data_IF_726259019890
#
_entry.id   IF_726259019890
#
_cell.length_a   1.000
_cell.length_b   1.000
_cell.length_c   1.000
_cell.angle_alpha   90.00
_cell.angle_beta   90.00
_cell.angle_gamma   90.00
#
_symmetry.space_group_name_H-M   'P 1'
#
loop_
_entity.id
_entity.type
_entity.pdbx_description
1 polymer ?
#
# COMPACT_ATOMS: atom_id res chain seq x y z
N UNK A 1 13.25 -30.26 -5.72
CA UNK A 1 13.49 -29.12 -4.48
C UNK A 1 12.47 -28.58 -3.96
N UNK A 2 12.97 -28.56 -2.77
CA UNK A 2 11.69 -27.96 -1.91
C UNK A 2 12.07 -26.56 -1.20
N UNK A 3 11.07 -26.33 0.03
CA UNK A 3 11.67 -25.18 0.52
C UNK A 3 12.86 -25.55 1.57
N UNK A 4 13.50 -24.65 1.40
CA UNK A 4 14.73 -24.42 3.01
C UNK A 4 14.10 -23.89 3.80
N UNK A 5 14.98 -24.47 4.81
CA UNK A 5 14.65 -24.24 6.36
C UNK A 5 13.94 -22.62 6.39
N UNK A 6 14.44 -21.92 6.21
CA UNK A 6 14.07 -20.51 6.04
C UNK A 6 14.19 -19.88 4.90
N UNK A 7 13.07 -19.38 4.65
CA UNK A 7 12.97 -18.17 3.19
C UNK A 7 12.00 -17.45 3.58
N UNK A 8 12.10 -15.52 3.61
CA UNK A 8 11.63 -14.73 3.64
C UNK A 8 10.80 -14.23 2.92
N UNK A 9 9.54 -13.99 2.56
CA UNK A 9 9.10 -13.62 1.73
C UNK A 9 8.37 -12.18 2.32
N UNK A 10 8.26 -11.03 1.23
CA UNK A 10 8.43 -9.64 1.53
C UNK A 10 6.99 -9.38 1.11
N UNK A 11 6.36 -8.17 1.66
CA UNK A 11 4.94 -7.81 1.14
C UNK A 11 5.33 -6.21 0.98
N UNK A 12 5.17 -5.92 -0.14
CA UNK A 12 5.37 -4.24 -0.45
C UNK A 12 4.17 -3.72 -1.46
N UNK A 13 3.70 -2.61 -1.41
CA UNK A 13 2.24 -2.12 -1.53
C UNK A 13 2.81 -1.55 -2.88
N UNK A 14 2.72 -2.24 -4.20
CA UNK A 14 3.37 -1.63 -5.55
C UNK A 14 2.07 -0.73 -6.50
N UNK A 15 0.86 -0.98 -5.79
CA UNK A 15 -0.18 -0.21 -6.41
C UNK A 15 -0.97 0.55 -5.65
N UNK A 16 -1.49 1.80 -5.69
CA UNK A 16 -1.86 2.77 -4.94
C UNK A 16 -0.86 3.85 -4.05
N UNK A 17 -1.45 4.65 -3.49
CA UNK A 17 -0.64 5.92 -2.84
C UNK A 17 -0.69 4.83 -1.28
N UNK A 18 0.61 5.77 -0.67
CA UNK A 18 0.61 6.09 1.16
C UNK A 18 1.90 4.68 1.01
N UNK A 19 2.40 4.21 1.84
CA UNK A 19 3.40 2.75 2.47
C UNK A 19 2.60 1.89 3.08
N UNK A 20 3.18 0.84 3.29
CA UNK A 20 2.84 -0.62 4.39
C UNK A 20 3.74 -0.04 5.87
N UNK A 21 2.67 -0.07 6.36
CA UNK A 21 3.18 -0.61 8.03
C UNK A 21 3.54 -1.60 8.43
N UNK A 22 3.96 -2.07 9.77
CA UNK A 22 4.13 -3.15 10.42
C UNK A 22 5.07 -4.14 10.00
N UNK A 23 4.47 -5.90 10.21
CA UNK A 23 5.37 -6.48 9.58
C UNK A 23 5.66 -7.16 7.94
N UNK A 24 6.17 -6.70 7.98
CA UNK A 24 5.96 -7.18 5.86
C UNK A 24 6.74 -8.09 5.07
N UNK A 25 7.52 -8.73 5.97
CA UNK A 25 8.74 -10.08 6.36
C UNK A 25 8.88 -10.76 7.09
N UNK A 26 7.76 -12.34 6.24
CA UNK A 26 7.56 -13.69 7.30
C UNK A 26 8.65 -14.45 6.44
N UNK A 27 8.95 -15.48 7.73
CA UNK A 27 9.79 -16.80 6.79
C UNK A 27 8.39 -18.13 6.76
N UNK A 28 8.45 -17.91 5.55
CA UNK A 28 7.55 -19.62 4.95
C UNK A 28 8.63 -20.69 4.80
N UNK A 29 9.91 -20.93 5.60
CA UNK A 29 10.85 -21.97 5.28
C UNK A 29 10.05 -23.05 5.95
N UNK A 30 11.16 -24.37 6.14
CA UNK A 30 10.30 -25.29 6.60
C UNK A 30 10.45 -25.41 8.24
N UNK A 31 11.27 -24.55 8.65
CA UNK A 31 11.63 -24.33 9.81
C UNK A 31 10.82 -23.07 10.81
N UNK A 32 9.81 -22.61 10.00
CA UNK A 32 9.18 -21.71 10.33
C UNK A 32 7.79 -21.72 9.62
N UNK A 33 7.50 -21.05 8.26
CA UNK A 33 5.53 -21.04 8.29
C UNK A 33 5.33 -22.15 7.22
N UNK A 34 6.63 -22.93 7.01
CA UNK A 34 6.35 -24.57 6.02
C UNK A 34 5.43 -24.26 5.07
N UNK A 35 6.07 -23.36 4.24
CA UNK A 35 5.38 -22.94 3.19
C UNK A 35 4.11 -22.04 3.20
N UNK A 36 4.13 -21.45 4.26
CA UNK A 36 2.30 -20.51 4.63
C UNK A 36 2.80 -19.25 5.62
N UNK A 37 2.13 -18.07 5.37
CA UNK A 37 2.31 -17.17 6.14
C UNK A 37 1.09 -16.03 6.10
N UNK A 38 1.25 -15.62 7.70
CA UNK A 38 -0.13 -14.85 7.08
C UNK A 38 0.45 -13.49 8.17
N UNK A 39 -0.11 -12.30 7.58
CA UNK A 39 0.31 -11.32 7.95
C UNK A 39 -0.67 -10.37 8.57
N UNK A 40 -0.76 -10.70 9.74
CA UNK A 40 -1.68 -10.22 10.78
C UNK A 40 -1.54 -8.47 10.76
N UNK A 41 -0.59 -7.33 11.29
CA UNK A 41 -0.31 -6.47 11.62
C UNK A 41 0.17 -5.94 10.12
N UNK A 42 -0.24 -6.02 9.44
CA UNK A 42 -0.54 -5.23 7.99
C UNK A 42 -1.09 -3.50 8.44
N UNK A 43 -0.86 -2.39 7.76
CA UNK A 43 -1.81 -1.37 8.34
C UNK A 43 -1.25 -0.65 6.71
N UNK A 44 -2.08 0.29 6.18
CA UNK A 44 -2.02 1.25 4.83
C UNK A 44 -1.65 2.48 5.57
N UNK A 45 -0.81 4.00 5.27
CA UNK A 45 -0.62 4.77 5.48
C UNK A 45 -2.20 5.69 5.16
N UNK A 46 -2.62 5.26 3.81
CA UNK A 46 -3.44 6.26 2.91
C UNK A 46 -4.68 5.67 2.39
N UNK A 47 -5.75 5.98 2.67
CA UNK A 47 -6.86 5.04 2.07
C UNK A 47 -6.79 5.33 0.71
N UNK A 48 -7.64 4.30 0.03
CA UNK A 48 -8.07 4.60 -1.65
C UNK A 48 -8.48 3.13 -2.44
N UNK A 49 -8.83 3.37 -3.40
CA UNK A 49 -8.93 2.43 -4.48
C UNK A 49 -7.98 1.63 -5.12
N UNK A 50 -7.97 0.37 -5.86
CA UNK A 50 -7.24 -0.32 -6.83
C UNK A 50 -5.80 -0.35 -6.01
N UNK A 51 -5.58 -1.05 -4.13
CA UNK A 51 -4.64 -1.06 -3.56
C UNK A 51 -3.88 -2.24 -4.35
N UNK A 52 -2.65 -2.71 -4.48
CA UNK A 52 -2.24 -4.21 -4.59
C UNK A 52 -1.05 -4.18 -4.21
N UNK A 53 -0.60 -5.34 -3.74
CA UNK A 53 -0.05 -6.42 -2.91
C UNK A 53 1.37 -6.85 -3.60
N UNK A 54 2.24 -7.01 -3.48
CA UNK A 54 3.66 -8.11 -3.70
C UNK A 54 4.26 -8.60 -3.26
N UNK A 55 3.90 -9.70 -2.84
CA UNK A 55 4.87 -11.07 -2.37
C UNK A 55 6.05 -11.15 -3.25
N UNK A 56 6.97 -11.27 -2.80
CA UNK A 56 8.57 -11.49 -3.16
C UNK A 56 9.25 -12.45 -2.18
N UNK A 57 10.31 -13.65 -2.76
CA UNK A 57 11.06 -14.21 -1.92
C UNK A 57 12.19 -14.72 -3.23
N UNK A 58 13.26 -14.76 -2.42
CA UNK A 58 14.51 -15.00 -3.36
C UNK A 58 14.05 -16.62 -3.92
N UNK A 59 14.49 -16.48 -5.33
CA UNK A 59 14.45 -17.37 -5.88
C UNK A 59 13.21 -18.14 -6.56
N UNK A 60 12.29 -17.53 -6.17
CA UNK A 60 10.34 -17.48 -6.28
C UNK A 60 10.17 -16.55 -6.78
N UNK A 61 8.87 -16.51 -8.17
CA UNK A 61 8.27 -15.34 -8.77
C UNK A 61 7.64 -14.84 -7.92
N UNK A 62 7.40 -13.22 -7.98
CA UNK A 62 6.96 -12.33 -7.59
C UNK A 62 5.72 -12.26 -7.94
N UNK A 63 4.56 -12.87 -6.62
CA UNK A 63 3.36 -12.40 -7.12
C UNK A 63 2.83 -11.47 -7.09
N UNK A 64 1.75 -10.95 -7.59
CA UNK A 64 0.71 -9.85 -7.39
C UNK A 64 -0.93 -10.06 -6.40
N UNK A 65 -1.08 -9.55 -5.62
CA UNK A 65 -2.74 -9.68 -4.72
C UNK A 65 -3.49 -9.12 -6.00
N UNK A 66 -5.17 -9.83 -5.72
CA UNK A 66 -5.72 -8.63 -6.38
C UNK A 66 -6.03 -7.80 -5.49
N UNK A 67 -7.06 -6.77 -6.83
CA UNK A 67 -6.79 -5.56 -6.26
C UNK A 67 -8.04 -5.59 -4.94
N UNK A 68 -7.40 -4.54 -4.03
CA UNK A 68 -8.56 -4.19 -2.67
C UNK A 68 -8.29 -2.49 -2.38
N UNK A 69 -9.66 -2.29 -1.79
CA UNK A 69 -9.87 -1.13 -0.93
C UNK A 69 -9.46 -0.81 0.41
N UNK A 70 -8.78 0.42 0.45
CA UNK A 70 -8.63 0.92 1.70
C UNK A 70 -9.58 1.90 2.05
N UNK A 71 -10.37 1.64 3.01
CA UNK A 71 -11.18 2.54 3.40
C UNK A 71 -10.59 3.59 4.67
N UNK A 72 -11.14 5.04 4.45
CA UNK A 72 -11.21 6.09 5.26
C UNK A 72 -11.28 6.74 4.68
N UNK A 73 -10.45 8.28 5.33
CA UNK A 73 -10.30 9.73 4.54
C UNK A 73 -9.22 9.39 3.19
N UNK A 74 -9.69 10.09 1.95
CA UNK A 74 -9.13 9.86 1.10
C UNK A 74 -8.50 11.47 1.74
N UNK A 75 -7.15 11.47 1.15
CA UNK A 75 -6.33 13.09 1.18
C UNK A 75 -6.89 13.81 0.37
N UNK A 76 -7.33 14.94 0.65
CA UNK A 76 -7.43 16.21 -0.12
C UNK A 76 -6.26 16.25 -1.16
N UNK A 77 -6.42 15.89 -1.95
CA UNK A 77 -5.65 16.46 -3.32
C UNK A 77 -6.07 18.00 -3.11
N UNK A 78 -5.05 18.82 -2.88
CA UNK A 78 -5.58 20.23 -2.91
C UNK A 78 -5.67 20.45 -4.13
N UNK A 79 -6.68 20.71 -4.98
CA UNK A 79 -7.69 20.81 -5.61
C UNK A 79 -7.18 22.55 -6.47
N UNK A 80 -5.69 22.54 -7.65
CA UNK A 80 -5.96 23.60 -7.87
C UNK A 80 -6.61 24.57 -8.16
N UNK A 81 -7.43 25.66 -7.22
CA UNK A 81 -8.51 26.90 -7.07
C UNK A 81 -8.73 27.37 -6.16
N UNK A 82 -7.76 28.24 -5.25
CA UNK A 82 -8.47 29.73 -4.97
C UNK A 82 -8.20 30.52 -6.62
N UNK A 83 -9.31 30.75 -7.32
CA UNK A 83 -9.43 31.54 -7.43
C UNK A 83 -9.04 32.87 -7.31
N UNK A 84 -7.97 34.06 -7.45
CA UNK A 84 -7.96 35.53 -7.02
C UNK A 84 -9.42 35.86 -7.28
N UNK A 85 -9.69 36.35 -6.11
CA UNK A 85 -11.15 37.08 -5.98
C UNK A 85 -11.09 38.61 -7.31
N UNK A 86 -12.11 38.33 -7.97
CA UNK A 86 -12.10 39.72 -8.56
C UNK A 86 -12.50 41.06 -7.85
N UNK A 87 -11.99 41.85 -8.00
CA UNK A 87 -11.65 43.43 -7.16
C UNK A 87 -12.70 43.72 -8.06
N UNK A 88 -14.37 43.76 -6.89
CA UNK A 88 -15.31 44.87 -7.11
C UNK A 88 -15.11 46.31 -6.35
N UNK A 89 -14.58 46.78 -7.04
CA UNK A 89 -13.95 48.47 -6.59
C UNK A 89 -15.27 48.99 -6.23
N UNK A 90 -15.48 49.78 -5.75
CA UNK A 90 -17.26 50.24 -5.12
C UNK A 90 -17.30 51.68 -6.02
N UNK A 91 -18.57 51.59 -6.94
CA UNK A 91 -19.13 52.71 -7.58
C UNK A 91 -19.70 53.27 -6.56
N UNK A 92 -18.95 54.74 -6.78
CA UNK A 92 -19.49 55.75 -5.62
C UNK A 92 -19.99 57.01 -6.42
N UNK A 93 -21.29 57.81 -6.38
CA UNK A 93 -22.07 58.55 -6.29
C UNK A 93 -21.65 59.54 -7.52
#
# INVERSE_FOLDING_TARGET
MGLPANLNVTLALTSGSGSLLGTTALDIGTAAGNGTVTFSNLQCTDAGTNKQLTASASGFTNLVSSSFNVGGVALATAGSGFPPTPSVGPTRH
#
